data_IF_698630189162
#
_entry.id   IF_698630189162
#
_cell.length_a   1.000
_cell.length_b   1.000
_cell.length_c   1.000
_cell.angle_alpha   90.00
_cell.angle_beta   90.00
_cell.angle_gamma   90.00
#
_symmetry.space_group_name_H-M   'P 1'
#
loop_
_entity.id
_entity.type
_entity.pdbx_description
1 polymer ?
#
# COMPACT_ATOMS: atom_id res chain seq x y z
N UNK A 1 -15.29 21.65 -14.65
CA UNK A 1 -15.77 20.82 -15.44
C UNK A 1 -16.46 19.48 -14.46
N UNK A 2 -17.36 19.71 -13.90
CA UNK A 2 -17.62 18.17 -13.10
C UNK A 2 -17.61 17.01 -13.82
N UNK A 3 -16.51 16.53 -13.64
CA UNK A 3 -16.21 14.84 -14.30
C UNK A 3 -17.18 14.34 -13.36
N UNK A 4 -18.14 13.31 -13.65
CA UNK A 4 -18.75 12.29 -13.10
C UNK A 4 -17.95 11.58 -12.84
N UNK A 5 -17.78 11.05 -11.13
CA UNK A 5 -16.95 9.56 -10.87
C UNK A 5 -17.13 8.68 -11.92
N UNK A 6 -15.56 8.08 -12.13
CA UNK A 6 -16.22 7.13 -13.15
C UNK A 6 -16.07 5.78 -12.45
N UNK A 7 -17.67 5.29 -12.63
CA UNK A 7 -17.61 4.32 -11.74
C UNK A 7 -17.34 3.15 -12.69
N UNK A 8 -16.18 2.09 -12.05
CA UNK A 8 -16.13 1.13 -12.33
C UNK A 8 -17.05 0.17 -12.53
N UNK A 9 -17.24 -1.01 -13.84
CA UNK A 9 -18.11 -1.65 -14.32
C UNK A 9 -17.72 -2.63 -13.34
N UNK A 10 -19.18 -3.34 -13.03
CA UNK A 10 -19.70 -4.15 -11.72
C UNK A 10 -18.73 -5.16 -11.65
N UNK A 11 -18.44 -6.09 -12.96
CA UNK A 11 -17.28 -7.41 -13.06
C UNK A 11 -16.10 -7.17 -12.78
N UNK A 12 -15.29 -5.87 -12.66
CA UNK A 12 -14.51 -5.19 -12.32
C UNK A 12 -13.84 -4.67 -11.25
N UNK A 13 -14.72 -4.17 -10.53
CA UNK A 13 -15.33 -3.42 -9.21
C UNK A 13 -15.27 -5.34 -8.17
N UNK A 14 -15.99 -6.41 -9.09
CA UNK A 14 -16.25 -7.40 -8.02
C UNK A 14 -14.48 -7.98 -7.68
N UNK A 15 -13.60 -8.19 -9.54
CA UNK A 15 -12.29 -8.96 -9.37
C UNK A 15 -11.40 -7.99 -8.58
N UNK A 16 -11.68 -6.63 -7.92
CA UNK A 16 -10.61 -5.98 -7.68
C UNK A 16 -11.20 -6.28 -5.98
N UNK A 17 -12.48 -6.25 -5.68
CA UNK A 17 -12.60 -6.30 -4.27
C UNK A 17 -12.32 -7.93 -4.13
N UNK A 18 -12.32 -9.43 -4.91
CA UNK A 18 -12.30 -10.04 -4.15
C UNK A 18 -10.42 -10.11 -4.40
N UNK A 19 -9.79 -9.16 -5.46
CA UNK A 19 -8.39 -9.12 -5.73
C UNK A 19 -7.61 -8.60 -3.81
N UNK A 20 -8.45 -7.38 -3.47
CA UNK A 20 -8.34 -7.03 -1.95
C UNK A 20 -8.44 -7.90 -0.87
N UNK A 21 -9.89 -8.73 -1.01
CA UNK A 21 -10.06 -9.72 0.20
C UNK A 21 -9.29 -10.98 0.26
N UNK A 22 -8.22 -11.22 -1.01
CA UNK A 22 -7.03 -12.62 -0.39
C UNK A 22 -6.75 -12.72 0.21
N UNK A 23 -6.47 -13.49 0.86
CA UNK A 23 -5.26 -14.26 1.52
C UNK A 23 -4.42 -14.31 1.04
N UNK A 24 -3.93 -14.36 -0.20
CA UNK A 24 -2.92 -13.73 -0.68
C UNK A 24 -2.26 -12.47 -0.27
N UNK A 25 -1.27 -11.99 0.43
CA UNK A 25 -1.00 -10.88 0.86
C UNK A 25 0.14 -10.45 -0.64
N UNK A 26 0.21 -11.01 -1.68
CA UNK A 26 1.07 -10.82 -2.76
C UNK A 26 -0.33 -10.50 -3.52
N UNK A 27 -1.19 -11.11 -3.68
CA UNK A 27 -1.91 -10.31 -4.55
C UNK A 27 -3.27 -9.61 -3.86
N UNK A 28 -3.10 -9.40 -2.83
CA UNK A 28 -3.87 -8.15 -2.39
C UNK A 28 -2.76 -7.02 -2.41
N UNK A 29 -1.87 -6.94 -2.45
CA UNK A 29 -0.66 -6.02 -2.17
C UNK A 29 -0.13 -5.22 -3.85
N UNK A 30 -0.80 -6.24 -5.29
CA UNK A 30 -0.54 -6.11 -5.90
C UNK A 30 -1.92 -4.89 -6.69
N UNK A 31 -2.92 -5.23 -6.09
CA UNK A 31 -4.15 -4.79 -6.50
C UNK A 31 -3.96 -3.30 -5.58
N UNK A 32 -3.65 -3.13 -4.63
CA UNK A 32 -3.28 -2.07 -4.16
C UNK A 32 -2.73 -0.92 -4.56
N UNK A 33 -1.25 -1.84 -5.28
CA UNK A 33 -0.78 -0.91 -6.49
C UNK A 33 -0.80 -0.18 -7.27
N UNK A 34 -1.68 -0.98 -8.12
CA UNK A 34 -2.56 -0.84 -9.11
C UNK A 34 -3.55 0.38 -8.84
N UNK A 35 -3.78 0.34 -7.52
CA UNK A 35 -4.94 1.24 -7.05
C UNK A 35 -4.21 3.09 -6.83
N UNK A 36 -3.07 2.92 -5.85
CA UNK A 36 -2.10 4.07 -6.02
C UNK A 36 -1.65 4.20 -7.15
N UNK A 37 -1.20 3.96 -7.99
CA UNK A 37 -1.20 4.10 -9.59
C UNK A 37 -2.40 4.74 -10.15
N UNK A 38 -3.18 4.25 -9.93
CA UNK A 38 -4.51 4.65 -10.81
C UNK A 38 -5.57 4.33 -10.03
N UNK A 39 -5.82 5.21 -9.15
CA UNK A 39 -7.13 6.02 -8.23
C UNK A 39 -8.18 5.83 -9.48
N UNK A 40 -9.49 4.85 -9.23
CA UNK A 40 -10.73 4.64 -9.43
C UNK A 40 -11.79 5.69 -9.56
N UNK A 41 -11.39 6.80 -7.92
CA UNK A 41 -12.35 7.67 -7.74
C UNK A 41 -13.65 6.43 -7.36
N UNK A 42 -13.86 5.40 -7.51
CA UNK A 42 -15.30 4.46 -6.84
C UNK A 42 -15.29 4.26 -5.53
N UNK A 43 -16.35 5.55 -4.96
CA UNK A 43 -16.42 5.27 -2.98
C UNK A 43 -16.73 3.75 -2.89
N UNK A 44 -17.14 2.67 -3.78
CA UNK A 44 -17.33 1.65 -3.45
C UNK A 44 -16.51 0.31 -2.75
N UNK A 45 -15.09 1.15 -3.11
CA UNK A 45 -13.73 0.47 -2.91
C UNK A 45 -13.55 1.04 -1.49
N UNK A 46 -13.82 2.06 -0.86
CA UNK A 46 -13.27 2.51 0.17
C UNK A 46 -13.08 1.64 1.37
N UNK A 47 -14.45 1.01 1.78
CA UNK A 47 -14.63 0.19 3.00
C UNK A 47 -14.06 -1.60 2.75
N UNK A 48 -13.68 -1.60 1.34
CA UNK A 48 -13.13 -2.70 1.62
C UNK A 48 -11.27 -2.16 1.46
N UNK A 49 -11.11 -1.07 1.41
CA UNK A 49 -9.19 -0.37 2.11
C UNK A 49 -9.01 -0.24 3.42
N UNK A 50 -10.08 0.33 3.84
CA UNK A 50 -10.32 0.75 5.38
C UNK A 50 -10.06 -1.04 6.07
N UNK A 51 -11.08 -1.69 5.68
CA UNK A 51 -11.06 -2.95 6.28
C UNK A 51 -9.15 -3.24 6.33
N UNK A 52 -8.53 -3.28 5.43
CA UNK A 52 -7.26 -3.86 4.93
C UNK A 52 -5.86 -2.98 6.05
N UNK A 53 -6.68 -1.69 6.75
CA UNK A 53 -5.83 -1.07 7.77
C UNK A 53 -5.70 -2.00 9.11
N UNK A 54 -6.30 -2.99 9.37
CA UNK A 54 -5.57 -3.80 10.28
C UNK A 54 -4.91 -4.78 9.97
N UNK A 55 -4.52 -5.13 8.99
CA UNK A 55 -3.66 -6.03 8.25
C UNK A 55 -2.09 -5.86 8.45
N UNK A 56 -1.56 -6.28 9.46
CA UNK A 56 0.05 -6.29 9.68
C UNK A 56 1.13 -7.07 8.74
N UNK A 57 0.56 -8.37 7.80
CA UNK A 57 1.61 -9.10 7.42
C UNK A 57 2.23 -8.07 6.64
N UNK A 58 3.52 -8.89 6.22
CA UNK A 58 4.73 -8.37 5.70
C UNK A 58 4.14 -8.17 4.18
N UNK A 59 4.39 -7.60 2.85
CA UNK A 59 4.89 -7.35 2.19
C UNK A 59 5.90 -6.39 1.00
N UNK A 60 5.69 -6.69 -0.30
CA UNK A 60 6.66 -5.55 -0.86
C UNK A 60 5.92 -4.20 -1.36
N UNK A 61 6.13 -3.19 -0.49
CA UNK A 61 6.00 -1.99 -1.15
C UNK A 61 5.94 -1.43 -2.12
N UNK A 62 7.56 -1.08 -2.59
CA UNK A 62 7.97 -0.58 -3.46
C UNK A 62 9.12 -0.90 -4.07
N UNK A 63 9.30 -0.44 -5.05
CA UNK A 63 10.63 -1.10 -6.05
C UNK A 63 12.13 -0.09 -5.75
N UNK A 64 12.96 -0.10 -5.96
CA UNK A 64 14.00 -1.17 -5.48
C UNK A 64 13.17 -1.67 -4.55
N UNK A 65 13.81 -3.13 -3.69
CA UNK A 65 12.78 -3.44 -3.18
C UNK A 65 12.95 -3.17 -1.97
N UNK A 66 11.57 -2.39 -1.35
CA UNK A 66 11.07 -1.98 0.36
C UNK A 66 9.98 -3.15 0.71
N UNK A 67 10.05 -3.50 1.82
CA UNK A 67 9.50 -4.06 2.48
C UNK A 67 8.45 -3.85 3.77
N UNK A 68 7.22 -3.77 3.75
CA UNK A 68 6.35 -2.99 4.93
C UNK A 68 5.42 -3.87 4.97
N UNK A 69 4.60 -3.44 5.99
CA UNK A 69 2.85 -3.84 6.26
C UNK A 69 2.41 -3.34 5.16
N UNK A 70 0.95 -4.37 5.00
CA UNK A 70 0.00 -4.50 3.87
C UNK A 70 -1.12 -3.06 4.32
N UNK A 71 -1.17 -3.23 5.38
CA UNK A 71 -1.61 -1.63 5.90
C UNK A 71 -1.00 -0.79 5.41
N UNK A 72 0.29 -0.31 5.32
CA UNK A 72 0.71 0.93 4.56
C UNK A 72 0.59 1.55 2.86
N UNK A 73 0.35 0.17 2.59
CA UNK A 73 -0.59 0.08 1.14
C UNK A 73 -2.02 0.24 1.33
N UNK A 74 -2.29 -0.12 1.60
CA UNK A 74 -4.23 0.15 2.01
C UNK A 74 -4.25 1.48 2.28
N UNK A 75 -3.44 1.90 3.28
CA UNK A 75 -3.28 3.71 3.88
C UNK A 75 -3.08 4.64 2.56
N UNK A 76 -2.09 4.44 2.04
CA UNK A 76 -2.17 5.04 0.61
C UNK A 76 -3.19 5.14 -0.52
N UNK A 77 -3.54 3.67 -1.09
CA UNK A 77 -4.34 3.47 -1.58
C UNK A 77 -5.67 4.13 -1.42
N UNK A 78 -6.25 4.15 0.09
CA UNK A 78 -7.41 4.95 0.25
C UNK A 78 -7.02 6.39 -0.19
N UNK A 79 -6.41 6.69 0.37
CA UNK A 79 -6.04 8.28 -0.07
C UNK A 79 -5.59 8.53 -1.26
N UNK A 80 -5.12 7.76 -2.11
CA UNK A 80 -5.69 8.25 -3.52
C UNK A 80 -7.07 7.78 -3.61
N UNK A 81 -7.42 6.74 -3.86
CA UNK A 81 -8.97 6.94 -4.03
C UNK A 81 -9.77 8.05 -3.43
N UNK A 82 -9.24 8.57 -1.96
CA UNK A 82 -10.31 9.51 -1.69
C UNK A 82 -10.06 10.21 -2.19
N UNK A 83 -8.71 10.82 -2.74
CA UNK A 83 -8.50 12.10 -3.34
C UNK A 83 -8.73 12.20 -4.71
N UNK A 84 -9.15 11.27 -5.66
CA UNK A 84 -9.73 10.77 -6.16
C UNK A 84 -11.19 11.13 -6.66
N UNK A 85 -11.65 10.72 -5.57
CA UNK A 85 -12.94 11.27 -5.44
C UNK A 85 -13.41 12.21 -4.60
N UNK A 86 -12.63 13.90 -4.07
CA UNK A 86 -12.75 14.40 -4.04
C UNK A 86 -13.34 14.31 -2.29
N UNK A 87 -12.66 13.33 -1.71
CA UNK A 87 -12.50 13.72 0.09
C UNK A 87 -11.52 13.74 0.24
N UNK A 88 -11.20 14.97 1.30
CA UNK A 88 -9.97 15.45 1.83
C UNK A 88 -9.71 14.88 3.35
N UNK A 89 -10.14 13.56 3.56
CA UNK A 89 -9.71 13.27 4.76
C UNK A 89 -8.58 12.53 4.63
N UNK A 90 -7.43 12.71 5.37
CA UNK A 90 -6.63 12.24 6.01
C UNK A 90 -6.43 10.80 5.87
N UNK A 91 -5.45 9.65 6.16
CA UNK A 91 -5.39 8.50 6.67
C UNK A 91 -4.24 8.14 7.20
N UNK A 92 -5.08 8.00 8.43
CA UNK A 92 -3.48 7.91 9.60
C UNK A 92 -3.23 6.22 10.28
N UNK A 93 -2.29 6.34 10.47
CA UNK A 93 -1.60 5.09 10.82
C UNK A 93 -0.86 5.48 12.09
N UNK A 94 -1.10 5.84 13.37
CA UNK A 94 0.02 5.81 14.68
C UNK A 94 0.97 5.11 14.71
N UNK A 95 0.84 3.71 14.77
CA UNK A 95 2.34 2.70 15.04
C UNK A 95 2.55 2.08 13.76
N UNK A 96 2.84 2.67 13.04
CA UNK A 96 3.28 1.84 11.52
C UNK A 96 4.37 0.96 11.81
N UNK A 97 4.87 -0.19 11.90
CA UNK A 97 6.26 -0.77 11.59
C UNK A 97 7.00 0.11 10.26
N UNK A 98 8.20 0.56 10.31
CA UNK A 98 8.78 1.07 9.05
C UNK A 98 9.18 0.37 7.84
N UNK A 99 8.80 0.63 6.62
CA UNK A 99 9.91 0.37 5.42
C UNK A 99 11.22 0.10 5.34
N UNK A 100 11.45 -0.85 5.55
CA UNK A 100 12.90 -1.55 5.42
C UNK A 100 13.20 -2.17 4.28
N UNK A 101 14.49 -1.61 3.75
CA UNK A 101 15.11 -2.54 2.96
C UNK A 101 16.01 -3.93 2.98
N UNK A 102 16.11 -4.81 1.79
CA UNK A 102 16.60 -6.07 2.50
C UNK A 102 17.93 -6.09 3.57
N UNK A 103 19.10 -5.00 3.46
CA UNK A 103 20.18 -5.06 4.42
C UNK A 103 19.78 -4.29 5.83
N UNK A 104 18.73 -3.60 5.78
CA UNK A 104 18.14 -3.40 7.27
C UNK A 104 17.58 -4.23 7.71
N UNK A 105 16.97 -5.27 6.90
CA UNK A 105 16.42 -6.30 7.43
C UNK A 105 17.29 -7.24 7.94
N UNK A 106 18.02 -7.82 7.49
CA UNK A 106 19.02 -8.58 7.81
C UNK A 106 19.85 -8.61 8.88
N UNK A 107 20.16 -7.35 9.24
CA UNK A 107 21.28 -6.47 9.85
C UNK A 107 20.44 -6.35 11.66
N UNK A 108 18.98 -5.95 11.64
CA UNK A 108 18.21 -6.36 12.85
C UNK A 108 17.71 -7.73 12.90
N UNK A 109 17.59 -8.49 11.73
CA UNK A 109 17.34 -10.50 11.90
C UNK A 109 18.73 -10.54 12.60
N UNK A 110 19.82 -10.42 12.08
CA UNK A 110 20.68 -10.66 12.48
C UNK A 110 20.99 -10.41 14.29
N UNK A 111 20.86 -9.62 14.81
CA UNK A 111 20.82 -8.49 15.75
C UNK A 111 19.46 -9.89 17.03
N UNK A 112 18.62 -9.71 16.27
CA UNK A 112 17.83 -10.77 17.37
C UNK A 112 17.69 -11.94 16.98
N UNK A 113 19.21 -12.72 16.74
CA UNK A 113 19.44 -13.95 16.55
C UNK A 113 18.49 -14.70 15.30
N UNK A 114 17.89 -14.24 14.06
CA UNK A 114 17.14 -14.59 13.36
C UNK A 114 17.78 -15.38 12.55
N UNK A 115 17.47 -16.68 12.02
CA UNK A 115 17.73 -17.05 10.75
C UNK A 115 17.08 -17.05 9.66
N UNK A 116 17.80 -16.02 9.01
CA UNK A 116 16.66 -15.04 7.59
C UNK A 116 17.20 -16.25 6.63
N UNK A 117 16.43 -16.91 5.81
CA UNK A 117 16.51 -17.37 4.33
C UNK A 117 16.51 -16.51 3.38
N UNK A 118 17.65 -16.99 2.33
CA UNK A 118 17.82 -15.67 0.89
C UNK A 118 16.27 -15.71 0.13
N UNK A 119 16.38 -14.67 -0.58
CA UNK A 119 15.23 -14.38 -1.28
C UNK A 119 14.00 -13.27 -0.85
N UNK A 120 13.45 -12.73 -1.42
CA UNK A 120 12.02 -12.32 -1.17
C UNK A 120 11.20 -12.82 0.15
N UNK A 121 11.02 -14.33 -0.29
CA UNK A 121 10.26 -14.96 0.57
C UNK A 121 10.80 -14.97 2.29
N UNK A 122 11.94 -15.20 2.08
CA UNK A 122 13.09 -15.56 2.90
C UNK A 122 12.84 -14.13 3.84
N UNK A 123 13.12 -12.89 3.48
CA UNK A 123 12.67 -11.65 3.66
C UNK A 123 11.82 -10.88 4.48
N UNK A 124 10.57 -11.51 3.88
CA UNK A 124 9.35 -11.23 4.06
C UNK A 124 8.79 -11.82 5.63
N UNK A 125 9.05 -13.55 5.50
CA UNK A 125 9.47 -14.39 6.40
C UNK A 125 10.41 -13.53 8.23
N UNK A 126 11.65 -12.71 7.84
CA UNK A 126 11.98 -12.55 8.39
C UNK A 126 11.71 -10.83 9.35
N UNK A 127 10.78 -10.09 8.63
CA UNK A 127 10.41 -8.94 8.96
C UNK A 127 8.97 -9.10 9.44
N UNK A 128 7.94 -10.19 9.02
CA UNK A 128 6.98 -10.77 10.15
C UNK A 128 7.40 -11.19 11.38
N UNK A 129 8.87 -11.84 11.52
CA UNK A 129 9.58 -12.48 12.68
C UNK A 129 10.04 -11.10 13.64
N UNK A 130 10.70 -10.08 12.76
CA UNK A 130 10.46 -9.04 13.77
C UNK A 130 10.03 -7.93 13.90
N UNK A 131 8.86 -8.19 13.18
CA UNK A 131 7.54 -7.62 13.86
C UNK A 131 6.82 -7.90 15.05
N UNK A 132 6.95 -9.30 14.93
CA UNK A 132 5.78 -9.86 16.07
C UNK A 132 7.33 -9.95 17.73
N UNK A 133 8.24 -9.70 17.14
CA UNK A 133 9.16 -9.15 18.39
C UNK A 133 9.78 -7.97 18.83
N UNK A 134 8.43 -7.13 17.86
CA UNK A 134 8.52 -5.33 18.20
C UNK A 134 10.06 -5.41 18.03
N UNK A 135 10.69 -5.49 17.68
CA UNK A 135 11.83 -5.12 17.41
C UNK A 135 12.09 -4.29 15.63
N UNK A 136 11.01 -4.46 14.93
CA UNK A 136 11.23 -3.36 13.76
C UNK A 136 10.86 -1.76 14.60
N UNK A 137 11.15 -0.68 14.13
CA UNK A 137 11.25 0.73 14.26
C UNK A 137 9.71 0.74 13.67
N UNK A 138 9.09 1.76 14.85
CA UNK A 138 7.46 2.53 14.33
C UNK A 138 7.80 4.27 14.67
N UNK A 139 6.82 4.23 13.30
CA UNK A 139 6.10 5.58 13.75
C UNK A 139 5.32 5.78 12.71
N UNK A 140 4.58 6.69 13.08
CA UNK A 140 3.13 7.40 12.63
C UNK A 140 3.42 7.86 11.09
N UNK A 141 2.52 7.86 10.12
CA UNK A 141 2.13 7.53 8.81
C UNK A 141 0.86 8.63 8.79
N UNK A 142 1.23 10.08 8.14
CA UNK A 142 -0.07 10.21 7.26
C UNK A 142 -0.12 10.46 6.16
N UNK A 143 -1.29 10.08 5.72
CA UNK A 143 -1.19 10.16 3.78
C UNK A 143 -2.86 11.20 4.01
N UNK A 144 -2.13 12.23 2.92
CA UNK A 144 -3.21 13.53 2.87
C UNK A 144 -3.56 13.45 1.43
N UNK A 145 -4.67 13.01 1.19
CA UNK A 145 -5.28 13.19 -0.54
C UNK A 145 -5.17 14.83 -0.93
N UNK A 146 -4.89 15.41 -0.41
CA UNK A 146 -5.04 16.60 -1.53
C UNK A 146 -3.23 16.90 -1.99
N UNK A 147 -2.46 16.13 -1.21
CA UNK A 147 -1.05 16.44 -1.60
C UNK A 147 -1.30 15.28 -2.42
N UNK A 148 -1.51 14.07 -2.44
CA UNK A 148 -1.43 12.91 -3.14
C UNK A 148 -2.30 13.23 -4.33
N UNK A 149 -3.62 14.07 -4.35
CA UNK A 149 -3.99 14.35 -6.01
C UNK A 149 -3.48 15.12 -6.88
N UNK A 150 -2.78 16.10 -6.15
CA UNK A 150 -1.85 17.11 -6.97
C UNK A 150 -0.62 16.09 -7.39
N UNK A 151 0.34 15.20 -6.43
CA UNK A 151 1.21 14.70 -7.22
C UNK A 151 0.50 13.71 -8.54
N UNK A 152 -0.28 12.89 -8.12
CA UNK A 152 -1.09 12.01 -9.38
C UNK A 152 -1.54 12.56 -10.64
N UNK A 153 -1.71 14.07 -10.45
CA UNK A 153 -2.30 15.03 -11.47
C UNK A 153 -0.52 15.14 -12.40
N UNK A 154 0.37 15.67 -12.04
CA UNK A 154 1.72 15.82 -12.05
C UNK A 154 2.29 14.46 -12.77
N UNK A 155 2.01 13.16 -12.65
CA UNK A 155 2.52 12.01 -13.28
C UNK A 155 1.94 11.48 -13.79
N UNK A 156 0.56 12.05 -14.49
CA UNK A 156 -0.38 11.71 -15.44
C UNK A 156 0.28 12.64 -16.33
N UNK A 157 0.18 14.12 -16.11
CA UNK A 157 1.05 14.73 -17.55
C UNK A 157 2.26 14.51 -17.58
N UNK A 158 3.40 13.74 -17.05
CA UNK A 158 4.28 13.57 -17.70
C UNK A 158 4.13 12.22 -18.18
N UNK A 159 3.68 11.56 -17.80
CA UNK A 159 3.16 10.23 -18.60
C UNK A 159 2.29 10.25 -20.26
N UNK A 160 1.82 11.17 -20.61
CA UNK A 160 1.00 11.48 -21.89
C UNK A 160 2.06 12.50 -22.44
N UNK A 161 2.91 12.96 -22.12
CA UNK A 161 4.27 13.66 -22.29
C UNK A 161 5.06 12.96 -23.37
N UNK A 162 4.85 11.02 -22.65
CA UNK A 162 6.35 10.48 -22.78
C UNK A 162 5.63 9.09 -23.76
N UNK A 163 4.44 9.48 -24.11
CA UNK A 163 3.98 8.53 -25.06
C UNK A 163 3.54 8.77 -26.80
N UNK A 164 3.50 10.57 -26.51
CA UNK A 164 3.45 11.06 -27.67
C UNK A 164 5.10 11.06 -28.31
#
# INVERSE_FOLDING_TARGET
MNRRPLMLADNDLNSLIQALQSSDDNRAATALTVLIERPTADVRLLPHLEALLTRHSACVIARPFIFGELRLLAARALAEERGAAGILEPVQIEDAAQPLRTTEIELLGKEAGLKTRGGVAGILDAYNQLNALGKLPRKAVNYDPQVLARDAGIRREIREKRAN
#
